data_IF_273692305845
#
_entry.id   IF_273692305845
#
_cell.length_a   1.000
_cell.length_b   1.000
_cell.length_c   1.000
_cell.angle_alpha   90.00
_cell.angle_beta   90.00
_cell.angle_gamma   90.00
#
_symmetry.space_group_name_H-M   'P 1'
#
loop_
_entity.id
_entity.type
_entity.pdbx_description
1 polymer ?
#
# COMPACT_ATOMS: atom_id res chain seq x y z
N UNK A 1 8.33 18.13 -3.54
CA UNK A 1 8.25 17.21 -2.70
C UNK A 1 9.32 15.78 -3.41
N UNK A 2 10.12 15.37 -2.83
CA UNK A 2 10.94 14.75 -3.40
C UNK A 2 10.70 13.34 -2.33
N UNK A 3 10.73 11.97 -2.80
CA UNK A 3 10.17 11.03 -2.18
C UNK A 3 11.02 10.82 -0.83
N UNK A 4 12.18 10.63 -0.55
CA UNK A 4 12.88 10.47 0.45
C UNK A 4 12.43 11.12 1.40
N UNK A 5 12.52 12.82 1.15
CA UNK A 5 11.86 13.54 2.18
C UNK A 5 10.27 13.41 2.60
N UNK A 6 9.31 12.74 1.95
CA UNK A 6 8.26 12.42 2.10
C UNK A 6 8.07 10.88 3.30
N UNK A 7 9.18 10.39 2.58
CA UNK A 7 8.97 9.49 3.28
C UNK A 7 9.40 9.28 4.94
N UNK A 8 10.65 10.17 5.18
CA UNK A 8 11.12 10.66 6.62
C UNK A 8 10.29 11.35 7.31
N UNK A 9 8.80 12.44 6.35
CA UNK A 9 8.36 12.74 7.20
C UNK A 9 6.89 11.78 7.48
N UNK A 10 6.91 11.25 7.01
CA UNK A 10 5.50 9.96 7.28
C UNK A 10 6.22 9.30 8.44
N UNK A 11 7.76 8.20 8.21
CA UNK A 11 8.07 8.44 9.52
C UNK A 11 7.74 8.89 10.71
N UNK A 12 8.29 10.49 10.75
CA UNK A 12 8.05 11.22 11.97
C UNK A 12 7.00 11.43 12.18
N UNK A 13 5.38 11.55 11.62
CA UNK A 13 3.92 11.80 12.08
C UNK A 13 4.22 13.23 11.18
N UNK A 14 4.90 13.67 10.76
CA UNK A 14 4.54 15.28 10.55
C UNK A 14 3.82 15.18 9.13
N UNK A 15 3.26 14.27 8.46
CA UNK A 15 1.84 14.31 7.59
C UNK A 15 0.91 13.79 7.84
N UNK A 16 0.13 13.87 6.93
CA UNK A 16 -1.23 12.57 7.09
C UNK A 16 -0.72 11.56 6.69
N UNK A 17 -0.97 10.73 8.50
CA UNK A 17 -0.98 9.21 7.81
C UNK A 17 -1.29 8.38 8.56
N UNK A 18 -1.76 7.02 8.21
CA UNK A 18 -2.44 6.03 9.18
C UNK A 18 -1.45 4.77 8.94
N UNK A 19 -1.48 4.04 10.18
CA UNK A 19 -0.84 2.51 10.28
C UNK A 19 -1.90 1.52 10.20
N UNK A 20 -2.12 0.53 9.54
CA UNK A 20 -2.69 -0.72 9.94
C UNK A 20 -1.80 -2.11 9.48
N UNK A 21 -2.27 -3.21 10.50
CA UNK A 21 -1.54 -4.76 10.56
C UNK A 21 -2.42 -5.51 9.34
N UNK A 22 -1.61 -6.23 8.83
CA UNK A 22 -1.90 -7.31 7.91
C UNK A 22 -1.24 -8.32 8.12
N UNK A 23 -1.53 -9.67 7.09
CA UNK A 23 -0.63 -10.56 7.44
C UNK A 23 -0.32 -11.14 5.20
N UNK A 24 1.05 -11.45 5.73
CA UNK A 24 1.36 -12.24 4.86
C UNK A 24 0.37 -13.81 4.53
N UNK A 25 0.51 -14.68 3.24
CA UNK A 25 0.29 -15.64 3.07
C UNK A 25 1.34 -16.69 2.12
N UNK A 26 0.59 -18.00 2.59
CA UNK A 26 1.81 -18.89 1.88
C UNK A 26 1.28 -18.62 0.07
N UNK A 27 0.29 -18.15 -0.46
CA UNK A 27 0.09 -17.83 -1.73
C UNK A 27 0.23 -17.17 -2.18
N UNK A 28 1.17 -16.05 -1.20
CA UNK A 28 1.21 -14.71 -2.15
C UNK A 28 2.30 -15.01 -3.56
N UNK A 29 2.28 -14.74 -4.43
CA UNK A 29 3.46 -14.54 -5.46
C UNK A 29 4.03 -13.20 -5.97
N UNK A 30 3.17 -12.38 -5.90
CA UNK A 30 3.74 -11.20 -5.72
C UNK A 30 4.69 -10.79 -7.11
N UNK A 31 3.56 -11.05 -8.04
CA UNK A 31 4.64 -10.91 -9.61
C UNK A 31 3.63 -10.24 -10.61
N UNK A 32 2.77 -9.79 -10.13
CA UNK A 32 1.67 -8.45 -11.25
C UNK A 32 2.60 -6.88 -11.04
N UNK A 33 2.96 -6.26 -12.63
CA UNK A 33 4.05 -5.79 -13.29
C UNK A 33 3.06 -4.19 -13.03
N UNK A 34 1.73 -4.21 -12.51
CA UNK A 34 0.82 -3.25 -12.77
C UNK A 34 0.55 -2.41 -11.68
N UNK A 35 0.29 -3.34 -10.88
CA UNK A 35 -0.86 -3.26 -9.28
C UNK A 35 -0.10 -4.09 -8.08
N UNK A 36 -0.48 -3.41 -6.84
CA UNK A 36 -0.21 -3.77 -5.87
C UNK A 36 -1.33 -3.81 -4.91
N UNK A 37 -1.68 -5.10 -4.57
CA UNK A 37 -3.13 -4.69 -3.51
C UNK A 37 -2.64 -5.28 -2.12
N UNK A 38 -3.52 -4.70 -1.10
CA UNK A 38 -3.63 -5.14 0.30
C UNK A 38 -5.04 -5.27 0.52
N UNK A 39 -5.62 -6.64 0.77
CA UNK A 39 -6.71 -7.27 0.73
C UNK A 39 -7.34 -7.95 2.53
N UNK A 40 -8.63 -6.85 2.81
CA UNK A 40 -9.14 -7.23 3.99
C UNK A 40 -9.73 -8.92 4.13
N UNK A 41 -9.91 -9.34 2.83
CA UNK A 41 -10.04 -10.98 2.37
C UNK A 41 -8.95 -11.99 3.68
N UNK A 42 -9.82 -13.02 3.97
CA UNK A 42 -8.74 -13.67 5.33
C UNK A 42 -7.82 -14.45 4.34
N UNK A 43 -7.83 -14.91 3.33
CA UNK A 43 -6.59 -15.36 1.78
C UNK A 43 -6.35 -14.76 1.48
N UNK A 44 -5.25 -15.67 0.33
CA UNK A 44 -5.02 -14.83 -0.93
C UNK A 44 -5.08 -16.06 -1.67
N UNK A 45 -5.42 -16.05 -3.30
CA UNK A 45 -5.08 -17.41 -3.92
C UNK A 45 -4.25 -17.39 -5.22
N UNK A 46 -3.37 -17.93 -5.62
CA UNK A 46 -2.44 -17.65 -6.29
C UNK A 46 -2.91 -17.05 -7.98
N UNK A 47 -3.95 -16.96 -8.30
CA UNK A 47 -4.69 -16.20 -8.89
C UNK A 47 -4.40 -14.75 -8.93
N UNK A 48 -4.57 -14.17 -7.74
CA UNK A 48 -4.06 -12.73 -6.66
C UNK A 48 -2.66 -12.28 -6.93
N UNK A 49 -1.99 -12.71 -8.26
CA UNK A 49 0.01 -12.26 -8.28
C UNK A 49 -0.37 -10.49 -7.94
N UNK A 50 -1.32 -10.04 -7.61
CA UNK A 50 -0.95 -8.62 -7.34
C UNK A 50 -1.24 -8.39 -5.76
N UNK A 51 -1.79 -9.13 -5.03
CA UNK A 51 -1.79 -9.58 -3.68
C UNK A 51 -1.24 -9.38 -3.17
N UNK A 52 -0.31 -9.03 -2.04
CA UNK A 52 1.00 -8.61 -1.58
C UNK A 52 0.69 -9.28 0.25
N UNK A 53 -0.44 -9.03 0.92
CA UNK A 53 -1.05 -9.11 2.22
C UNK A 53 -2.31 -9.16 2.02
N UNK A 54 -3.34 -10.13 3.06
CA UNK A 54 -4.41 -10.03 3.17
C UNK A 54 -4.52 -9.88 4.61
N UNK A 55 -6.09 -10.00 4.99
CA UNK A 55 -6.37 -10.18 6.67
C UNK A 55 -5.88 -8.41 7.25
N UNK A 56 -6.37 -7.87 6.22
CA UNK A 56 -5.83 -6.08 6.86
C UNK A 56 -6.46 -5.44 7.89
N UNK A 57 -6.65 -4.78 8.47
CA UNK A 57 -7.33 -4.18 9.75
C UNK A 57 -8.54 -3.38 8.88
N UNK A 58 -7.88 -2.12 7.84
CA UNK A 58 -8.23 -1.68 6.90
C UNK A 58 -8.27 -1.70 5.37
N UNK A 59 -9.12 -1.03 5.18
CA UNK A 59 -9.54 -1.18 3.55
C UNK A 59 -9.16 0.83 3.29
N UNK A 60 -8.43 0.90 1.66
CA UNK A 60 -8.61 2.24 1.85
C UNK A 60 -9.42 3.45 2.00
N UNK A 61 -10.98 2.61 1.66
CA UNK A 61 -11.94 3.98 2.26
C UNK A 61 -12.20 3.92 4.02
N UNK A 62 -11.76 3.25 4.55
CA UNK A 62 -11.32 3.44 6.19
C UNK A 62 -9.90 4.07 6.77
N UNK A 63 -9.27 4.75 5.88
CA UNK A 63 -8.22 5.25 6.68
C UNK A 63 -8.59 6.84 7.49
N UNK A 64 -7.68 6.98 8.25
CA UNK A 64 -8.45 8.35 8.91
C UNK A 64 -8.50 9.28 8.18
N UNK A 65 -9.59 9.88 8.55
CA UNK A 65 -9.92 11.44 7.44
C UNK A 65 -8.99 12.28 7.10
N UNK A 66 -8.06 12.59 7.46
CA UNK A 66 -7.06 13.32 7.45
C UNK A 66 -6.21 12.62 6.07
N UNK A 67 -6.10 10.92 6.00
CA UNK A 67 -5.36 11.19 4.42
C UNK A 67 -6.27 10.81 3.71
N UNK A 68 -7.64 10.74 3.60
CA UNK A 68 -8.54 10.71 2.96
C UNK A 68 -8.66 11.91 2.12
N UNK A 69 -9.11 12.87 2.58
CA UNK A 69 -8.43 14.25 2.85
C UNK A 69 -7.32 14.41 1.76
N UNK A 70 -6.48 14.16 2.02
CA UNK A 70 -5.38 14.10 1.08
C UNK A 70 -5.02 13.60 0.10
N UNK A 71 -5.50 12.26 -0.33
CA UNK A 71 -5.25 11.63 -0.94
C UNK A 71 -6.81 12.42 -2.25
N UNK A 72 -7.08 12.97 -2.11
CA UNK A 72 -8.13 13.93 -2.94
C UNK A 72 -7.27 15.06 -3.49
N UNK A 73 -6.15 15.87 -3.12
CA UNK A 73 -5.49 16.76 -3.44
C UNK A 73 -4.38 16.08 -3.92
N UNK A 74 -3.37 17.15 -4.24
CA UNK A 74 -2.35 16.66 -5.10
C UNK A 74 -0.97 16.20 -4.45
N UNK A 75 -0.33 14.93 -4.26
CA UNK A 75 0.80 14.93 -3.74
C UNK A 75 1.63 13.98 -3.49
N UNK A 76 2.45 13.33 -3.08
CA UNK A 76 3.43 12.42 -3.09
C UNK A 76 2.78 11.10 -2.19
N UNK A 77 2.51 9.97 -2.24
CA UNK A 77 1.66 9.11 -1.60
C UNK A 77 2.95 8.05 -1.00
N UNK A 78 3.30 7.60 0.31
CA UNK A 78 4.28 6.56 0.66
C UNK A 78 3.55 5.78 1.14
N UNK A 79 4.00 4.61 1.02
CA UNK A 79 3.59 3.35 1.62
C UNK A 79 4.36 2.58 1.75
N UNK A 80 4.16 2.27 2.93
CA UNK A 80 5.54 1.58 4.03
C UNK A 80 4.89 0.13 4.46
N UNK A 81 5.80 -1.24 3.37
CA UNK A 81 5.74 -2.51 3.81
C UNK A 81 6.68 -3.19 4.65
N UNK A 82 6.25 -3.48 5.67
CA UNK A 82 7.10 -3.80 7.17
C UNK A 82 7.26 -4.95 7.54
N UNK A 83 7.32 -5.85 7.83
CA UNK A 83 7.88 -7.66 7.76
C UNK A 83 8.68 -7.62 9.22
N UNK A 84 9.15 -6.39 9.71
CA UNK A 84 9.97 -6.47 10.86
C UNK A 84 11.53 -6.27 10.42
N UNK A 85 12.57 -7.03 10.15
CA UNK A 85 13.95 -7.08 9.63
C UNK A 85 13.62 -6.57 8.19
N UNK A 86 12.58 -6.84 7.67
CA UNK A 86 12.69 -6.69 5.64
C UNK A 86 11.30 -5.80 5.49
N UNK A 87 11.65 -4.76 5.03
CA UNK A 87 10.26 -4.05 4.50
C UNK A 87 10.92 -3.13 3.11
N UNK A 88 9.89 -2.32 2.32
CA UNK A 88 10.10 -2.01 1.47
C UNK A 88 9.08 -0.68 0.91
N UNK A 89 9.76 0.00 0.54
CA UNK A 89 8.43 1.69 0.05
C UNK A 89 7.79 1.49 -1.31
N UNK A 90 6.78 2.41 -1.40
CA UNK A 90 6.13 2.09 -2.70
C UNK A 90 5.63 3.45 -2.81
N UNK A 91 6.33 4.63 -3.64
CA UNK A 91 5.94 6.01 -3.80
C UNK A 91 4.91 6.12 -5.16
N UNK A 92 4.15 6.52 -4.88
CA UNK A 92 3.28 7.10 -6.20
C UNK A 92 2.65 8.73 -6.15
N UNK A 93 1.36 9.06 -6.53
CA UNK A 93 1.05 9.88 -6.51
C UNK A 93 -0.55 10.18 -5.88
N UNK A 94 -1.06 10.77 -5.31
CA UNK A 94 -2.50 10.75 -4.90
C UNK A 94 -3.42 10.92 -5.99
N UNK A 95 -4.22 9.69 -5.74
CA UNK A 95 -5.22 9.89 -7.05
C UNK A 95 -5.63 10.69 -7.29
N UNK A 96 -6.05 11.83 -6.85
CA UNK A 96 -7.21 13.00 -6.59
C UNK A 96 -8.69 12.63 -6.42
N UNK A 97 -8.80 11.58 -5.63
CA UNK A 97 -10.72 11.22 -5.32
C UNK A 97 -10.08 11.27 -3.66
N UNK A 98 -11.19 10.70 -3.34
CA UNK A 98 -11.63 9.60 -1.73
C UNK A 98 -11.72 8.57 -2.43
N UNK A 99 -10.65 7.94 -1.12
CA UNK A 99 -11.13 5.85 -2.23
C UNK A 99 -12.58 5.74 -0.79
N UNK A 100 -13.13 5.04 -1.26
CA UNK A 100 -14.44 4.26 -0.71
C UNK A 100 -14.71 3.03 -0.48
N UNK A 101 -13.58 2.20 -1.07
CA UNK A 101 -13.66 0.61 -0.50
C UNK A 101 -13.60 0.20 0.91
N UNK A 102 -14.39 -0.68 1.33
CA UNK A 102 -14.43 -1.28 2.44
C UNK A 102 -13.45 -2.71 2.30
N UNK A 103 -12.86 -3.01 1.59
CA UNK A 103 -12.08 -4.30 1.64
C UNK A 103 -10.84 -4.81 0.93
N UNK A 104 -10.51 -3.50 0.15
CA UNK A 104 -8.95 -3.63 -0.40
C UNK A 104 -8.76 -1.76 -0.55
N UNK A 105 -7.30 -2.02 -0.85
CA UNK A 105 -6.30 -1.14 -0.92
C UNK A 105 -5.69 -1.45 -2.34
N UNK A 106 -5.27 -0.47 -3.34
CA UNK A 106 -4.29 -1.01 -4.06
C UNK A 106 -3.77 0.25 -4.80
N UNK A 107 -2.29 0.11 -4.78
CA UNK A 107 -1.67 1.02 -5.36
C UNK A 107 -1.81 0.56 -7.31
N UNK A 108 -0.91 1.76 -8.32
CA UNK A 108 -1.00 1.55 -9.44
C UNK A 108 -0.14 2.12 -9.94
N UNK A 109 0.74 1.17 -11.45
CA UNK A 109 1.44 1.96 -12.17
C UNK A 109 0.90 2.88 -12.67
N UNK A 110 -0.14 2.70 -13.39
CA UNK A 110 -1.09 3.50 -14.07
C UNK A 110 -1.74 4.53 -13.51
N UNK A 111 -2.09 5.51 -14.18
CA UNK A 111 -3.41 6.04 -13.94
C UNK A 111 -4.96 6.56 -13.56
N UNK A 112 -5.11 4.93 -13.70
CA UNK A 112 -6.35 4.59 -13.59
C UNK A 112 -6.88 4.78 -11.90
N UNK A 113 -8.02 5.06 -12.06
CA UNK A 113 -8.46 5.36 -10.53
C UNK A 113 -9.70 4.63 -10.24
N UNK A 114 -10.18 4.26 -9.16
CA UNK A 114 -11.50 3.23 -8.69
C UNK A 114 -11.64 3.63 -7.30
N UNK A 115 -12.40 3.37 -6.37
CA UNK A 115 -12.52 2.99 -5.29
C UNK A 115 -11.83 2.93 -4.34
N UNK A 116 -10.70 1.91 -4.79
CA UNK A 116 -9.56 1.16 -4.23
C UNK A 116 -8.14 1.92 -4.38
N UNK A 117 -7.81 2.78 -5.04
CA UNK A 117 -7.18 3.29 -5.76
C UNK A 117 -6.36 4.43 -4.25
N UNK A 118 -5.28 3.74 -3.97
CA UNK A 118 -4.24 4.74 -3.06
C UNK A 118 -2.99 5.58 -3.66
N UNK A 119 -3.13 5.10 -4.74
CA UNK A 119 -1.82 6.00 -5.41
C UNK A 119 -1.92 5.70 -6.94
N UNK A 120 -1.68 6.57 -7.78
CA UNK A 120 -1.15 6.00 -9.36
C UNK A 120 0.50 6.47 -9.77
N UNK A 121 1.14 6.24 -10.62
CA UNK A 121 1.97 6.59 -11.26
C UNK A 121 3.22 6.19 -10.51
N UNK A 122 2.84 5.00 -9.72
CA UNK A 122 3.70 4.59 -8.73
C UNK A 122 5.20 3.94 -9.21
N UNK A 123 6.24 3.89 -8.68
CA UNK A 123 7.54 3.37 -9.02
C UNK A 123 7.43 1.69 -8.91
N UNK A 124 6.17 1.28 -8.19
CA UNK A 124 6.44 -0.16 -7.43
C UNK A 124 5.15 -0.50 -8.08
N UNK A 125 4.99 -1.95 -8.66
CA UNK A 125 4.09 -2.83 -8.68
C UNK A 125 4.56 -4.15 -7.16
N UNK A 126 3.79 -5.43 -7.39
CA UNK A 126 4.24 -6.30 -6.50
C UNK A 126 5.00 -7.26 -7.22
N UNK A 127 5.20 -6.64 -8.44
CA UNK A 127 6.65 -7.53 -8.78
C UNK A 127 7.95 -6.75 -8.55
N UNK A 128 8.03 -5.60 -8.06
CA UNK A 128 8.88 -4.90 -7.57
C UNK A 128 9.54 -4.63 -6.36
N UNK A 129 8.99 -5.14 -5.54
CA UNK A 129 8.96 -5.25 -4.45
C UNK A 129 10.22 -6.57 -3.91
N UNK A 130 10.82 -5.38 -2.60
CA UNK A 130 12.09 -6.81 -2.53
C UNK A 130 11.80 -8.33 -2.28
N UNK A 131 12.26 -9.09 -2.75
CA UNK A 131 12.04 -10.19 -2.83
C UNK A 131 12.11 -11.08 -1.57
N UNK A 132 13.60 -10.15 -0.60
CA UNK A 132 13.35 -11.12 0.69
C UNK A 132 11.75 -10.66 1.39
N UNK A 133 11.53 -9.53 1.38
CA UNK A 133 10.07 -9.22 1.86
C UNK A 133 9.02 -10.55 1.04
N UNK A 134 9.22 -10.42 -0.06
CA UNK A 134 8.21 -11.51 -0.49
C UNK A 134 8.29 -12.72 0.00
N UNK A 135 9.22 -13.02 0.52
CA UNK A 135 9.77 -14.49 0.96
C UNK A 135 8.97 -14.31 2.41
N UNK A 136 8.91 -13.45 2.95
CA UNK A 136 8.66 -13.19 4.44
C UNK A 136 7.32 -13.16 4.47
N UNK A 137 6.41 -12.61 3.81
CA UNK A 137 5.12 -12.64 3.11
C UNK A 137 4.45 -13.73 2.81
N UNK A 138 5.55 -14.94 1.92
CA UNK A 138 4.93 -16.16 1.83
C UNK A 138 5.06 -16.84 3.29
N UNK A 139 5.65 -16.62 3.89
CA UNK A 139 5.71 -17.82 5.30
C UNK A 139 4.54 -16.85 6.49
N UNK A 140 3.50 -15.79 5.96
CA UNK A 140 2.34 -15.57 6.53
C UNK A 140 2.85 -14.85 7.85
N UNK A 141 3.99 -13.83 7.35
CA UNK A 141 4.13 -13.42 8.53
C UNK A 141 3.41 -11.86 8.64
N UNK A 142 3.28 -11.29 10.00
CA UNK A 142 2.77 -10.11 10.10
C UNK A 142 3.11 -9.03 9.19
N UNK A 143 2.67 -7.81 9.05
CA UNK A 143 3.12 -6.99 8.61
C UNK A 143 2.30 -5.68 8.30
N UNK A 144 3.51 -4.52 8.91
CA UNK A 144 2.67 -3.42 9.54
C UNK A 144 3.01 -2.31 8.16
N UNK A 145 1.15 -1.61 7.50
CA UNK A 145 1.56 -1.19 6.45
C UNK A 145 1.46 0.38 7.16
N UNK A 146 2.28 1.59 6.48
CA UNK A 146 1.99 2.71 6.70
C UNK A 146 1.80 3.21 5.67
N UNK A 147 0.45 4.32 5.59
CA UNK A 147 0.28 4.99 4.65
C UNK A 147 0.43 6.58 4.87
N UNK A 148 1.31 7.41 4.01
CA UNK A 148 1.48 8.83 4.25
C UNK A 148 1.27 9.33 2.88
N UNK A 149 1.02 10.74 3.18
CA UNK A 149 0.92 11.94 1.91
C UNK A 149 1.76 12.98 2.01
N UNK A 150 2.49 13.52 1.38
CA UNK A 150 2.97 14.83 1.08
C UNK A 150 2.68 15.81 0.59
N UNK A 151 1.73 17.32 0.59
CA UNK A 151 0.93 18.05 -0.19
C UNK A 151 2.27 19.14 -0.78
#
# INVERSE_FOLDING_TARGET
VIAADCLNKVLRGEVPSDVLVARGHVNVTATNRRTLEISKDPYVTRRGDCIVACCAEKAAGELRREVLRALASRGVVVVVIDAGAVWDVVTGEAPGAVPTSTWRMVVRKSRYVDDSTLAVSADKAAADLNRALVAKLRQGAPVRVVVGICI
#
